data_IF_332457202358
#
_entry.id   IF_332457202358
#
_cell.length_a   1.000
_cell.length_b   1.000
_cell.length_c   1.000
_cell.angle_alpha   90.00
_cell.angle_beta   90.00
_cell.angle_gamma   90.00
#
_symmetry.space_group_name_H-M   'P 1'
#
loop_
_entity.id
_entity.type
_entity.pdbx_description
1 polymer ?
#
# COMPACT_ATOMS: atom_id res chain seq x y z
N UNK A 1 8.24 10.55 13.39
CA UNK A 1 8.58 11.06 14.92
C UNK A 1 9.62 12.18 14.44
N UNK A 2 9.55 13.86 15.07
CA UNK A 2 10.29 14.40 15.22
C UNK A 2 10.94 15.36 16.22
N UNK A 3 12.16 15.69 16.33
CA UNK A 3 12.77 16.22 17.75
C UNK A 3 13.88 16.96 17.60
N UNK A 4 14.40 18.11 17.67
CA UNK A 4 15.81 18.16 17.95
C UNK A 4 16.39 18.52 16.46
N UNK A 5 15.68 18.68 15.25
CA UNK A 5 16.08 18.66 13.87
C UNK A 5 16.56 17.01 13.28
N UNK A 6 15.89 16.17 13.92
CA UNK A 6 15.65 14.58 13.38
C UNK A 6 14.34 14.62 13.41
N UNK A 7 14.23 14.04 11.97
CA UNK A 7 12.57 13.74 11.54
C UNK A 7 12.81 12.46 10.82
N UNK A 8 12.18 11.41 11.54
CA UNK A 8 11.94 10.06 10.69
C UNK A 8 10.95 9.60 10.61
N UNK A 9 10.35 8.84 9.65
CA UNK A 9 9.17 8.19 8.90
C UNK A 9 9.49 6.90 9.22
N UNK A 10 8.76 6.21 9.69
CA UNK A 10 9.06 4.67 9.33
C UNK A 10 7.55 3.86 8.54
N UNK A 11 7.98 2.90 7.77
CA UNK A 11 6.85 1.68 7.29
C UNK A 11 6.80 0.43 7.47
N UNK A 12 6.17 -0.57 7.42
CA UNK A 12 5.67 -1.82 7.90
C UNK A 12 4.70 -2.33 6.33
N UNK A 13 5.16 -2.80 5.97
CA UNK A 13 4.10 -3.92 4.23
C UNK A 13 3.76 -4.68 4.53
N UNK A 14 2.85 -4.82 4.79
CA UNK A 14 1.96 -6.63 5.29
C UNK A 14 1.37 -6.50 4.05
N UNK A 15 1.90 -8.03 3.42
CA UNK A 15 1.18 -8.56 2.44
C UNK A 15 1.40 -9.88 2.19
N UNK A 16 0.60 -10.68 1.27
CA UNK A 16 0.54 -11.99 1.20
C UNK A 16 1.76 -12.42 -0.51
N UNK A 17 2.40 -12.02 -1.11
CA UNK A 17 3.34 -12.20 -1.60
C UNK A 17 5.27 -11.17 -1.67
N UNK A 18 6.19 -12.11 -1.80
CA UNK A 18 7.34 -11.44 -1.32
C UNK A 18 8.11 -10.57 -2.70
N UNK A 19 6.91 -10.56 -4.08
CA UNK A 19 7.73 -9.92 -4.92
C UNK A 19 7.68 -7.95 -4.74
N UNK A 20 8.36 -7.52 -3.70
CA UNK A 20 9.38 -6.44 -3.18
C UNK A 20 10.03 -5.53 -4.25
N UNK A 21 9.80 -4.24 -4.56
CA UNK A 21 10.73 -3.86 -5.24
C UNK A 21 10.98 -1.93 -4.46
N UNK A 22 11.99 -1.65 -4.48
CA UNK A 22 12.46 -0.48 -4.40
C UNK A 22 12.95 0.44 -6.19
N UNK A 23 12.24 1.88 -6.05
CA UNK A 23 12.75 2.25 -7.13
C UNK A 23 13.22 3.72 -7.10
N UNK A 24 14.53 4.37 -7.69
CA UNK A 24 14.91 5.68 -7.94
C UNK A 24 14.59 6.51 -9.20
N UNK A 25 13.80 7.55 -8.81
CA UNK A 25 13.58 7.76 -9.98
C UNK A 25 13.97 9.67 -9.91
N UNK A 26 15.22 10.14 -10.50
CA UNK A 26 15.68 11.26 -10.43
C UNK A 26 14.77 12.03 -11.46
N UNK A 27 15.19 13.55 -10.37
CA UNK A 27 14.38 14.53 -10.64
C UNK A 27 14.04 15.53 -12.33
N UNK A 28 13.02 15.57 -12.72
CA UNK A 28 12.83 16.55 -14.03
C UNK A 28 12.89 17.90 -13.91
N UNK A 29 12.30 18.34 -14.94
CA UNK A 29 12.31 19.84 -15.08
C UNK A 29 10.73 20.61 -14.05
N UNK A 30 10.12 19.38 -14.41
CA UNK A 30 8.73 19.53 -13.41
C UNK A 30 8.13 18.20 -12.17
N UNK A 31 9.39 17.51 -11.72
CA UNK A 31 8.70 16.34 -10.99
C UNK A 31 10.40 16.04 -10.32
N UNK A 32 10.31 16.39 -8.64
CA UNK A 32 11.09 16.41 -7.88
C UNK A 32 11.77 14.56 -8.04
N UNK A 33 12.80 14.13 -7.75
CA UNK A 33 14.00 12.92 -7.50
C UNK A 33 13.12 12.43 -6.42
N UNK A 34 12.90 11.39 -5.90
CA UNK A 34 12.14 10.63 -5.45
C UNK A 34 12.62 8.83 -5.66
N UNK A 35 12.22 8.49 -4.42
CA UNK A 35 12.20 6.97 -4.07
C UNK A 35 10.55 6.25 -3.68
N UNK A 36 10.76 5.37 -4.11
CA UNK A 36 9.12 4.31 -4.27
C UNK A 36 9.26 3.07 -3.33
N UNK A 37 8.57 2.53 -2.54
CA UNK A 37 8.41 0.70 -2.16
C UNK A 37 7.78 0.66 -2.19
N UNK A 38 7.61 -0.73 -2.52
CA UNK A 38 5.90 -1.15 -3.30
C UNK A 38 6.55 -2.51 -3.54
N UNK A 39 5.20 -3.04 -4.40
CA UNK A 39 5.07 -4.20 -4.99
C UNK A 39 6.04 -4.15 -6.39
N UNK A 40 5.55 -5.61 -6.79
CA UNK A 40 6.65 -5.47 -8.30
C UNK A 40 5.41 -6.66 -9.15
N UNK A 41 4.30 -6.09 -9.35
CA UNK A 41 2.43 -6.44 -9.53
C UNK A 41 2.72 -6.55 -11.20
N UNK A 42 3.33 -7.02 -12.26
CA UNK A 42 2.69 -6.77 -13.46
C UNK A 42 1.85 -7.66 -13.74
N UNK A 43 0.81 -8.03 -14.40
CA UNK A 43 0.91 -6.42 -15.28
C UNK A 43 -0.50 -5.23 -14.94
N UNK A 44 -0.89 -5.30 -13.39
CA UNK A 44 -2.09 -4.79 -13.12
C UNK A 44 -1.55 -3.09 -12.31
N UNK A 45 -0.70 -3.14 -11.85
CA UNK A 45 -0.29 -2.59 -10.99
C UNK A 45 1.24 -2.46 -10.51
N UNK A 46 2.61 -1.38 -11.14
CA UNK A 46 3.33 -0.85 -10.07
C UNK A 46 2.83 -0.45 -9.29
N UNK A 47 2.74 -0.96 -8.00
CA UNK A 47 2.16 -0.44 -6.64
C UNK A 47 3.12 0.36 -5.85
N UNK A 48 3.24 1.64 -6.10
CA UNK A 48 4.09 2.50 -5.49
C UNK A 48 3.31 2.43 -3.75
N UNK A 49 3.44 1.91 -2.79
CA UNK A 49 2.94 1.45 -1.70
C UNK A 49 2.82 3.01 -0.25
N UNK A 50 4.29 3.57 -1.23
CA UNK A 50 4.97 4.79 0.12
C UNK A 50 6.06 5.42 -0.82
N UNK A 51 7.01 6.16 0.17
CA UNK A 51 8.42 6.35 -0.20
C UNK A 51 8.90 8.11 0.30
N UNK A 52 9.87 7.99 -0.65
CA UNK A 52 10.25 10.06 0.29
C UNK A 52 11.00 10.94 -1.19
N UNK A 53 10.70 11.56 -1.75
CA UNK A 53 11.55 12.71 -1.90
C UNK A 53 12.48 13.34 -1.95
N UNK A 54 13.69 13.59 -2.99
CA UNK A 54 14.23 14.60 -2.67
C UNK A 54 14.43 16.41 -2.01
N UNK A 55 12.97 16.44 -1.59
CA UNK A 55 12.42 17.68 -0.89
C UNK A 55 12.60 17.19 0.81
N UNK A 56 12.84 15.46 0.72
CA UNK A 56 12.13 15.42 2.21
C UNK A 56 10.75 15.23 2.68
N UNK A 57 9.96 14.97 1.55
CA UNK A 57 8.63 14.86 1.91
C UNK A 57 8.51 13.04 2.04
N UNK A 58 7.56 12.74 2.80
CA UNK A 58 7.21 11.17 2.86
C UNK A 58 5.87 10.91 3.00
N UNK A 59 5.64 9.76 2.17
CA UNK A 59 3.66 9.40 2.63
C UNK A 59 4.06 7.78 2.24
N UNK A 60 2.79 7.16 2.87
CA UNK A 60 2.65 6.12 2.41
C UNK A 60 1.31 5.67 2.40
N UNK A 61 0.77 4.78 2.68
CA UNK A 61 -0.99 4.12 2.61
C UNK A 61 -0.80 3.18 3.84
N UNK A 62 -2.00 3.56 4.38
CA UNK A 62 -2.31 2.29 5.36
C UNK A 62 -4.15 1.75 4.71
N UNK A 63 -4.02 0.11 4.37
CA UNK A 63 -5.68 0.20 4.23
C UNK A 63 -6.26 -0.35 5.50
N UNK A 64 -7.89 0.70 4.78
CA UNK A 64 -8.70 0.67 6.08
C UNK A 64 -9.86 -0.29 5.31
N UNK A 65 -10.93 -0.57 6.42
CA UNK A 65 -12.38 -1.05 5.88
C UNK A 65 -12.90 0.21 5.00
N UNK A 66 -14.06 -0.23 4.16
CA UNK A 66 -14.72 0.50 3.53
C UNK A 66 -14.90 1.71 4.11
N UNK A 67 -14.89 2.90 3.66
CA UNK A 67 -15.66 4.32 4.66
C UNK A 67 -16.42 5.02 4.49
N UNK A 68 -17.48 4.72 3.32
CA UNK A 68 -18.17 5.08 2.67
C UNK A 68 -18.30 6.15 1.94
N UNK A 69 -16.92 6.46 1.22
CA UNK A 69 -16.54 7.34 0.18
C UNK A 69 -17.66 7.94 -0.67
N UNK A 70 -17.98 9.29 -0.55
CA UNK A 70 -18.59 9.99 -1.73
C UNK A 70 -18.18 11.24 -1.86
N UNK A 71 -18.31 11.20 -3.18
CA UNK A 71 -17.48 12.52 -3.80
C UNK A 71 -18.03 14.06 -3.40
N UNK A 72 -17.60 14.81 -3.16
CA UNK A 72 -18.09 16.50 -2.67
C UNK A 72 -18.23 16.93 -4.15
N UNK A 73 -19.36 17.60 -4.73
CA UNK A 73 -19.43 18.11 -5.91
C UNK A 73 -18.86 19.92 -5.91
N UNK A 74 -18.33 20.18 -7.16
CA UNK A 74 -17.97 21.04 -7.35
C UNK A 74 -15.98 20.60 -7.67
N UNK A 75 -15.83 19.38 -6.93
CA UNK A 75 -14.25 19.05 -6.93
C UNK A 75 -14.05 18.19 -8.36
N UNK A 76 -12.70 18.01 -8.84
CA UNK A 76 -12.92 17.54 -9.56
C UNK A 76 -11.92 16.16 -8.97
N UNK A 77 -12.60 14.89 -9.60
CA UNK A 77 -11.79 13.33 -9.07
C UNK A 77 -10.72 13.25 -9.45
N UNK A 78 -9.66 12.65 -8.32
CA UNK A 78 -8.38 12.19 -8.95
C UNK A 78 -8.13 10.82 -8.93
N UNK A 79 -7.80 10.42 -10.24
CA UNK A 79 -7.56 8.79 -10.65
C UNK A 79 -6.45 8.40 -11.26
N UNK A 80 -5.29 9.09 -10.59
CA UNK A 80 -3.79 8.32 -10.87
C UNK A 80 -3.12 7.85 -9.88
N UNK A 81 -1.96 7.75 -10.33
CA UNK A 81 -1.51 7.17 -9.08
C UNK A 81 -1.24 8.16 -7.92
N UNK A 82 -1.84 7.43 -6.53
CA UNK A 82 -1.66 8.97 -5.42
C UNK A 82 -0.04 9.05 -4.89
N UNK A 83 0.28 7.88 -5.00
CA UNK A 83 2.07 7.83 -4.59
C UNK A 83 3.04 8.70 -5.63
N UNK A 84 2.02 8.71 -6.66
CA UNK A 84 3.53 9.07 -7.50
C UNK A 84 2.92 10.50 -7.63
N UNK A 85 1.85 11.08 -7.66
CA UNK A 85 1.45 12.03 -7.58
C UNK A 85 2.02 13.06 -6.53
N UNK A 86 2.05 12.83 -5.52
CA UNK A 86 2.30 13.58 -4.30
C UNK A 86 4.04 13.74 -4.36
N UNK A 87 4.72 12.01 -4.54
CA UNK A 87 5.96 12.04 -4.20
C UNK A 87 6.40 13.51 -5.49
N UNK A 88 5.89 13.38 -6.56
CA UNK A 88 6.48 13.90 -7.78
C UNK A 88 6.45 15.56 -7.39
N UNK A 89 5.14 16.09 -7.25
CA UNK A 89 4.89 17.47 -7.33
C UNK A 89 4.90 17.86 -5.57
N UNK A 90 5.00 17.13 -4.60
CA UNK A 90 4.88 18.17 -3.59
C UNK A 90 5.85 18.20 -2.72
N UNK A 91 6.28 19.29 -1.50
CA UNK A 91 7.37 19.23 -0.79
C UNK A 91 7.23 19.85 0.63
N UNK A 92 6.05 19.62 0.96
CA UNK A 92 5.20 20.48 2.05
C UNK A 92 4.44 19.24 2.57
N UNK A 93 3.99 19.06 3.77
CA UNK A 93 2.56 18.64 4.19
C UNK A 93 1.33 19.60 4.21
N UNK A 94 1.44 20.84 4.06
CA UNK A 94 0.45 21.79 3.70
C UNK A 94 0.32 21.94 2.01
N UNK A 95 1.50 21.64 1.23
CA UNK A 95 0.55 21.70 -0.25
C UNK A 95 0.40 20.20 -0.65
N UNK A 96 0.15 18.95 0.20
CA UNK A 96 -0.15 17.72 0.22
C UNK A 96 -2.17 18.06 0.91
N UNK A 97 -2.15 18.68 1.85
CA UNK A 97 -2.96 19.14 2.25
C UNK A 97 -4.18 19.91 1.49
N UNK A 98 -3.72 21.31 0.84
CA UNK A 98 -4.21 21.72 -0.06
C UNK A 98 -4.53 20.53 -1.76
N UNK A 99 -3.65 19.68 -1.86
CA UNK A 99 -4.74 18.88 -3.09
C UNK A 99 -5.59 17.70 -2.43
N UNK A 100 -5.68 17.44 -1.26
CA UNK A 100 -6.80 16.84 -1.14
C UNK A 100 -7.98 17.95 -0.58
N UNK A 101 -7.54 19.14 -0.33
CA UNK A 101 -9.02 20.21 -0.49
C UNK A 101 -9.55 20.59 -1.57
N UNK A 102 -8.57 20.50 -2.74
CA UNK A 102 -9.28 20.63 -4.12
C UNK A 102 -9.53 19.50 -4.69
N UNK A 103 -9.58 18.30 -4.32
CA UNK A 103 -9.70 17.18 -5.10
C UNK A 103 -10.71 16.59 -4.39
N UNK A 104 -11.41 15.57 -5.35
CA UNK A 104 -11.96 14.28 -4.53
C UNK A 104 -11.04 12.97 -4.41
N UNK A 105 -11.02 12.27 -3.56
CA UNK A 105 -9.61 11.12 -3.92
C UNK A 105 -10.51 10.11 -3.18
N UNK A 106 -10.97 9.21 -3.97
CA UNK A 106 -11.53 8.09 -4.28
C UNK A 106 -11.18 7.05 -3.43
N UNK A 107 -9.80 6.57 -3.15
CA UNK A 107 -9.09 5.87 -2.70
C UNK A 107 -9.50 6.01 -1.17
N UNK A 108 -9.55 6.56 -0.19
CA UNK A 108 -10.05 7.15 0.93
C UNK A 108 -10.78 5.99 1.20
N UNK A 109 -11.91 5.82 0.34
CA UNK A 109 -12.99 4.82 0.17
C UNK A 109 -12.10 3.77 1.50
N UNK A 110 -10.72 3.26 1.01
CA UNK A 110 -10.44 2.03 1.48
C UNK A 110 -8.86 2.12 2.32
N UNK A 111 -8.00 3.17 1.81
CA UNK A 111 -7.10 3.47 2.37
C UNK A 111 -6.91 5.05 3.62
N UNK A 112 -5.54 5.31 3.91
CA UNK A 112 -5.58 6.64 4.43
C UNK A 112 -4.40 7.14 4.19
N UNK A 113 -3.75 8.15 4.50
CA UNK A 113 -2.27 8.65 3.96
C UNK A 113 -1.65 9.53 4.96
N UNK A 114 -0.93 8.45 5.93
CA UNK A 114 0.43 9.03 6.59
C UNK A 114 0.95 10.38 5.56
N UNK A 115 1.33 11.43 5.93
CA UNK A 115 2.47 12.40 5.16
C UNK A 115 3.38 13.07 5.98
N UNK A 116 4.89 13.11 5.78
CA UNK A 116 5.35 13.97 6.93
C UNK A 116 6.58 14.84 5.82
N UNK A 117 6.97 16.00 6.44
CA UNK A 117 7.98 16.69 5.78
C UNK A 117 9.22 16.67 6.50
N UNK A 118 10.15 16.71 6.12
CA UNK A 118 11.47 17.18 6.27
C UNK A 118 11.50 18.33 7.67
N UNK A 119 10.28 19.36 7.96
CA UNK A 119 10.67 20.44 8.91
C UNK A 119 9.72 19.42 10.22
N UNK A 120 9.40 18.68 9.91
CA UNK A 120 9.06 17.51 11.57
C UNK A 120 7.13 18.08 11.14
N UNK A 121 6.37 18.33 10.70
CA UNK A 121 5.09 18.31 10.35
C UNK A 121 4.60 16.64 9.82
N UNK A 122 3.96 16.82 10.55
CA UNK A 122 3.01 15.08 9.78
C UNK A 122 2.03 14.92 10.13
N UNK A 123 0.86 14.75 9.02
CA UNK A 123 -0.98 14.71 8.97
C UNK A 123 -1.18 13.51 8.40
N UNK A 124 -2.39 13.13 9.07
CA UNK A 124 -3.12 11.46 8.59
C UNK A 124 -4.43 12.05 7.95
N UNK A 125 -4.33 11.89 6.50
CA UNK A 125 -5.60 11.92 5.52
C UNK A 125 -6.21 10.81 5.62
N UNK A 126 -7.46 11.34 5.92
CA UNK A 126 -8.52 10.02 5.93
C UNK A 126 -9.56 10.67 5.56
N UNK A 127 -10.64 9.52 5.35
CA UNK A 127 -12.60 9.41 5.30
C UNK A 127 -12.74 8.81 6.45
N UNK A 128 -13.68 9.56 7.58
CA UNK A 128 -14.42 9.32 8.50
C UNK A 128 -15.72 9.86 9.14
N UNK A 129 -16.51 9.30 9.33
CA UNK A 129 -17.88 10.00 9.39
C UNK A 129 -18.34 11.00 8.41
N UNK A 130 -18.44 10.51 6.93
CA UNK A 130 -18.61 10.69 6.09
C UNK A 130 -18.56 11.77 5.79
N UNK A 131 -16.68 12.52 6.07
CA UNK A 131 -16.06 13.80 5.62
C UNK A 131 -14.44 13.52 5.42
N UNK A 132 -14.00 14.15 5.22
CA UNK A 132 -12.64 14.47 4.85
C UNK A 132 -11.78 14.47 6.41
N UNK A 133 -10.61 14.20 7.10
CA UNK A 133 -10.24 14.63 8.38
C UNK A 133 -8.58 14.91 7.71
N UNK A 134 -8.24 15.99 8.54
CA UNK A 134 -6.91 15.63 8.70
C UNK A 134 -6.31 16.34 10.14
N UNK A 135 -5.46 14.37 10.57
CA UNK A 135 -5.06 14.71 11.78
C UNK A 135 -3.52 14.88 12.01
N UNK A 136 -3.29 16.21 12.36
CA UNK A 136 -2.16 16.34 12.78
C UNK A 136 -0.92 16.38 13.73
N UNK A 137 -0.06 16.21 13.71
CA UNK A 137 0.61 15.85 14.79
C UNK A 137 0.72 16.77 15.66
N UNK A 138 0.44 16.55 17.01
CA UNK A 138 0.08 17.40 18.13
C UNK A 138 1.75 17.27 18.92
N UNK A 139 1.87 16.33 19.26
CA UNK A 139 3.27 15.35 19.78
C UNK A 139 5.00 15.49 19.00
N UNK A 140 5.66 14.62 19.83
CA UNK A 140 6.99 14.56 18.56
C UNK A 140 7.27 13.63 18.00
N UNK A 141 5.40 12.74 18.39
CA UNK A 141 5.63 11.77 17.36
C UNK A 141 3.92 11.35 16.51
N UNK A 142 3.58 10.75 15.26
CA UNK A 142 2.74 10.46 15.09
C UNK A 142 2.60 8.96 14.64
N UNK A 143 1.60 7.85 14.74
CA UNK A 143 1.37 6.37 14.72
C UNK A 143 0.10 6.20 13.37
N UNK A 144 0.07 5.45 12.49
CA UNK A 144 -1.08 5.58 11.74
C UNK A 144 -0.91 3.74 11.58
N UNK A 145 -1.96 3.28 11.69
CA UNK A 145 -2.24 1.87 11.64
C UNK A 145 -3.51 1.63 10.52
N UNK A 146 -4.21 0.64 10.38
CA UNK A 146 -5.39 0.08 9.67
C UNK A 146 -6.27 0.66 10.13
N UNK A 147 -6.89 1.42 10.17
CA UNK A 147 -8.41 1.61 10.88
C UNK A 147 -8.41 3.61 11.09
N UNK A 148 -9.56 3.71 11.01
CA UNK A 148 -10.01 5.30 10.92
C UNK A 148 -10.09 5.81 12.50
N UNK A 149 -9.14 6.65 13.00
CA UNK A 149 -9.00 7.34 13.95
C UNK A 149 -10.11 8.18 14.30
N UNK A 150 -10.27 8.73 13.05
CA UNK A 150 -11.36 9.98 13.60
C UNK A 150 -12.73 9.44 13.77
N UNK A 151 -13.10 7.95 13.99
CA UNK A 151 -13.87 7.20 14.65
C UNK A 151 -14.28 7.50 15.68
N UNK A 152 -12.95 7.76 16.40
CA UNK A 152 -12.88 7.36 18.00
C UNK A 152 -12.45 9.47 18.21
N UNK A 153 -13.20 9.38 19.71
CA UNK A 153 -13.04 10.45 20.37
C UNK A 153 -11.47 10.54 21.97
N UNK A 154 -10.96 9.10 21.88
CA UNK A 154 -10.06 8.67 23.06
C UNK A 154 -9.39 7.92 22.68
N UNK A 155 -7.89 8.38 22.22
CA UNK A 155 -6.99 6.92 21.67
C UNK A 155 -6.69 6.09 22.71
N UNK A 156 -7.29 5.92 23.78
CA UNK A 156 -7.34 4.63 24.41
C UNK A 156 -8.41 3.80 23.74
N UNK A 157 -9.53 4.23 23.24
CA UNK A 157 -10.22 3.24 22.53
C UNK A 157 -10.12 2.46 21.19
N UNK A 158 -8.73 2.82 20.77
CA UNK A 158 -8.41 2.66 19.18
C UNK A 158 -8.26 1.05 19.44
N UNK A 159 -8.51 0.26 18.48
CA UNK A 159 -8.74 -0.98 18.32
C UNK A 159 -7.60 -1.94 17.88
N UNK A 160 -6.42 -1.00 17.71
CA UNK A 160 -5.64 -2.14 16.92
C UNK A 160 -3.95 -1.48 18.27
N UNK A 161 -3.79 -3.26 18.45
CA UNK A 161 -2.80 -3.98 19.51
C UNK A 161 -1.51 -3.31 19.34
N UNK A 162 -1.15 -3.19 17.59
CA UNK A 162 0.00 -2.86 17.53
C UNK A 162 0.30 -0.94 17.29
N UNK A 163 -0.98 -0.34 17.41
CA UNK A 163 -1.14 1.13 17.70
C UNK A 163 -0.67 1.68 19.17
N UNK A 164 -1.32 0.17 19.81
CA UNK A 164 -1.16 0.85 21.30
C UNK A 164 0.41 -0.28 22.21
N UNK A 165 1.24 -0.80 21.45
CA UNK A 165 2.69 -1.01 21.39
C UNK A 165 3.16 0.11 20.97
N UNK A 166 3.09 0.70 19.37
CA UNK A 166 4.37 2.06 18.95
C UNK A 166 4.47 3.07 20.23
N UNK A 167 2.81 3.39 20.43
CA UNK A 167 2.47 4.50 21.18
C UNK A 167 2.92 4.29 22.72
N UNK A 168 3.22 3.48 22.84
CA UNK A 168 3.56 2.60 24.78
C UNK A 168 5.28 2.93 24.36
N UNK A 169 5.96 2.62 23.26
CA UNK A 169 7.56 2.57 23.27
C UNK A 169 8.28 4.33 23.07
N UNK A 170 7.08 4.60 22.15
CA UNK A 170 7.14 6.35 21.19
C UNK A 170 7.22 7.24 22.46
N UNK A 171 5.80 6.82 23.10
CA UNK A 171 6.00 7.76 24.96
C UNK A 171 7.00 7.82 25.54
N UNK A 172 7.82 6.76 25.47
CA UNK A 172 8.66 6.95 26.89
C UNK A 172 10.03 7.11 26.20
N UNK A 173 9.85 7.39 24.79
CA UNK A 173 11.64 7.81 24.09
C UNK A 173 11.86 9.08 24.36
N UNK A 174 13.59 9.59 24.57
CA UNK A 174 13.28 11.22 24.65
C UNK A 174 14.01 11.54 23.75
N UNK A 175 14.61 10.78 22.65
CA UNK A 175 15.16 11.38 21.28
C UNK A 175 14.82 10.31 20.18
N UNK A 176 14.57 11.11 19.27
CA UNK A 176 14.69 10.18 17.94
C UNK A 176 15.69 9.47 17.11
N UNK A 177 15.72 8.03 17.16
CA UNK A 177 16.95 7.57 16.59
C UNK A 177 16.31 6.36 15.34
N UNK A 178 17.48 6.05 14.26
CA UNK A 178 16.75 4.80 13.92
C UNK A 178 16.38 3.37 14.32
N UNK A 179 17.36 3.56 15.61
CA UNK A 179 17.07 2.00 16.31
C UNK A 179 15.80 2.22 17.25
N UNK A 180 15.70 3.43 17.67
CA UNK A 180 14.07 3.50 18.15
C UNK A 180 13.10 2.81 17.42
N UNK A 181 13.37 3.59 15.89
CA UNK A 181 12.12 3.49 14.96
C UNK A 181 11.99 1.69 14.84
N UNK A 182 13.18 1.20 14.40
CA UNK A 182 13.26 -0.23 14.20
C UNK A 182 13.00 -1.06 15.39
N UNK A 183 13.03 -0.82 16.66
CA UNK A 183 12.55 -1.45 17.81
C UNK A 183 11.09 -0.98 17.50
N UNK A 184 10.31 0.03 17.46
CA UNK A 184 8.77 0.14 17.05
C UNK A 184 8.57 -0.86 16.11
N UNK A 185 9.12 -0.76 14.78
CA UNK A 185 8.90 -1.53 13.63
C UNK A 185 8.79 -3.33 13.85
N UNK A 186 10.00 -3.54 14.77
CA UNK A 186 10.63 -4.87 15.07
C UNK A 186 9.19 -5.68 15.94
N UNK A 187 8.68 -4.44 17.03
CA UNK A 187 7.48 -5.24 18.20
C UNK A 187 6.09 -4.81 17.14
N UNK A 188 6.11 -4.28 16.18
CA UNK A 188 4.57 -4.43 15.77
C UNK A 188 4.44 -5.13 14.17
N UNK A 189 5.48 -5.63 13.74
CA UNK A 189 5.44 -6.16 12.56
C UNK A 189 4.04 -7.84 12.42
N UNK A 190 3.87 -7.84 11.36
CA UNK A 190 2.97 -9.01 11.51
C UNK A 190 3.75 -10.34 11.11
N UNK A 191 3.17 -11.78 11.89
CA UNK A 191 4.12 -12.90 11.34
C UNK A 191 2.26 -13.77 11.01
N UNK A 192 1.10 -12.79 10.68
CA UNK A 192 -0.38 -13.97 10.29
C UNK A 192 0.32 -13.90 8.77
N UNK A 193 -1.11 -14.53 8.23
CA UNK A 193 -1.17 -15.06 6.73
C UNK A 193 -0.85 -13.78 6.16
N UNK A 194 -0.79 -12.88 6.41
CA UNK A 194 -0.37 -11.13 5.73
C UNK A 194 0.64 -10.63 6.49
N UNK A 195 1.65 -11.26 6.16
CA UNK A 195 3.08 -11.28 7.01
C UNK A 195 3.71 -9.72 6.37
N UNK A 196 4.57 -8.73 7.81
CA UNK A 196 5.63 -7.99 6.98
C UNK A 196 6.73 -8.53 5.73
N UNK A 197 6.64 -8.15 5.05
CA UNK A 197 7.52 -8.47 3.86
C UNK A 197 9.11 -7.51 4.01
N UNK A 198 8.38 -5.95 4.40
CA UNK A 198 9.46 -5.42 4.14
C UNK A 198 9.55 -4.14 5.13
N UNK A 199 10.68 -3.56 5.82
CA UNK A 199 10.12 -2.18 6.80
C UNK A 199 11.01 -1.25 6.24
N UNK A 200 10.63 0.00 6.19
CA UNK A 200 11.97 0.92 5.97
C UNK A 200 11.42 2.39 7.03
N UNK A 201 12.41 3.04 6.71
CA UNK A 201 12.63 4.38 7.58
C UNK A 201 13.49 4.99 6.89
N UNK A 202 12.50 6.18 7.06
CA UNK A 202 13.20 7.32 6.13
C UNK A 202 13.71 8.04 6.88
N UNK A 203 15.17 8.97 6.86
CA UNK A 203 15.31 10.02 7.90
C UNK A 203 15.21 11.53 6.38
N UNK A 204 14.21 11.79 7.15
CA UNK A 204 13.63 12.79 5.98
C UNK A 204 14.90 14.50 5.78
N UNK A 205 15.37 14.53 7.16
CA UNK A 205 16.07 15.57 6.96
C UNK A 205 17.50 15.19 6.00
N UNK A 206 18.24 14.07 6.20
CA UNK A 206 19.46 13.43 5.55
C UNK A 206 19.19 12.72 4.43
N UNK A 207 17.93 12.63 4.37
CA UNK A 207 17.58 11.75 2.53
C UNK A 207 17.81 10.35 3.05
N UNK A 208 18.18 9.92 3.72
CA UNK A 208 18.39 8.19 4.01
C UNK A 208 16.99 7.08 4.04
N UNK A 209 17.75 6.18 3.26
CA UNK A 209 16.58 5.00 3.52
C UNK A 209 17.13 3.87 4.25
N UNK A 210 16.98 3.62 5.53
CA UNK A 210 16.38 2.05 5.84
C UNK A 210 15.95 1.16 5.78
N UNK A 211 16.12 -0.09 5.02
CA UNK A 211 15.04 -1.26 4.57
C UNK A 211 15.74 -2.52 5.11
N UNK A 212 14.97 -3.08 5.78
CA UNK A 212 15.07 -4.33 6.10
C UNK A 212 14.17 -5.44 5.31
N UNK A 213 14.36 -6.57 5.27
CA UNK A 213 13.69 -7.53 4.65
C UNK A 213 13.01 -8.77 5.31
N UNK A 214 11.44 -8.66 5.37
CA UNK A 214 10.66 -9.61 5.73
C UNK A 214 10.97 -8.95 7.58
N UNK A 215 10.87 -9.84 8.42
CA UNK A 215 11.46 -9.62 9.59
C UNK A 215 12.86 -9.49 10.49
N UNK A 216 13.72 -9.76 9.28
CA UNK A 216 15.15 -9.55 9.69
C UNK A 216 15.50 -7.77 10.15
N UNK A 217 15.25 -7.61 11.20
CA UNK A 217 15.64 -6.34 11.50
C UNK A 217 17.44 -6.13 12.42
N UNK A 218 18.16 -7.21 12.00
CA UNK A 218 19.19 -6.92 12.39
C UNK A 218 20.63 -7.04 11.27
N UNK A 219 20.01 -7.45 9.80
CA UNK A 219 20.46 -6.86 8.74
C UNK A 219 19.96 -5.46 7.81
N UNK A 220 20.46 -4.38 7.79
CA UNK A 220 19.89 -2.86 7.06
C UNK A 220 20.42 -2.90 5.52
N UNK A 221 20.11 -2.46 4.40
CA UNK A 221 20.28 -2.02 3.57
C UNK A 221 20.22 -0.40 3.71
N UNK A 222 20.85 0.44 2.92
CA UNK A 222 21.07 1.89 3.17
C UNK A 222 21.83 2.46 1.84
N UNK A 223 20.31 3.24 1.87
CA UNK A 223 20.53 4.30 0.74
C UNK A 223 20.87 5.50 1.13
N UNK A 224 21.93 6.40 0.43
CA UNK A 224 21.52 8.03 -0.07
C UNK A 224 20.93 8.57 -1.03
N UNK A 225 19.54 8.86 -0.89
CA UNK A 225 18.91 9.28 -1.94
C UNK A 225 19.45 10.06 -3.04
N UNK A 226 19.74 11.11 -2.45
CA UNK A 226 20.84 11.95 -3.38
C UNK A 226 21.81 11.41 -4.32
N UNK A 227 22.96 10.45 -3.84
CA UNK A 227 23.43 9.63 -4.20
C UNK A 227 22.46 8.45 -4.97
N UNK A 228 21.71 7.84 -5.11
CA UNK A 228 20.85 6.80 -5.94
C UNK A 228 20.58 7.79 -7.04
N UNK A 229 20.16 8.71 -7.14
CA UNK A 229 19.21 9.55 -8.22
C UNK A 229 20.37 10.08 -9.13
N UNK A 230 21.70 10.58 -8.44
CA UNK A 230 23.12 10.66 -9.37
C UNK A 230 23.22 9.34 -10.37
N UNK A 231 22.72 8.25 -10.09
CA UNK A 231 22.73 7.03 -10.87
C UNK A 231 22.09 6.93 -12.36
N UNK A 232 20.87 8.13 -12.06
CA UNK A 232 20.14 7.88 -12.84
C UNK A 232 18.79 6.76 -12.37
N UNK A 233 17.84 6.63 -13.49
CA UNK A 233 16.49 6.23 -12.75
C UNK A 233 16.85 4.64 -12.72
N UNK A 234 16.65 3.53 -11.60
CA UNK A 234 17.02 2.74 -11.38
C UNK A 234 15.80 1.57 -10.27
N UNK A 235 15.77 0.78 -10.25
CA UNK A 235 15.12 -0.33 -9.73
C UNK A 235 15.69 -1.76 -8.83
N UNK A 236 15.24 -1.75 -7.79
CA UNK A 236 16.18 -3.11 -7.15
C UNK A 236 15.05 -4.42 -7.03
N UNK A 237 15.03 -5.36 -6.92
CA UNK A 237 13.44 -6.42 -6.28
C UNK A 237 14.64 -6.59 -5.31
N UNK A 238 14.19 -5.98 -3.91
CA UNK A 238 14.15 -5.79 -2.75
C UNK A 238 15.43 -7.32 -1.90
N UNK A 239 14.94 -8.94 -2.31
CA UNK A 239 15.48 -9.58 -1.67
C UNK A 239 17.08 -9.64 -2.52
N UNK A 240 17.23 -8.99 -3.55
CA UNK A 240 18.97 -8.98 -3.81
C UNK A 240 19.35 -7.73 -3.13
N UNK A 241 19.07 -6.87 -2.48
CA UNK A 241 19.69 -6.41 -1.73
C UNK A 241 20.21 -6.59 -0.58
N UNK A 242 19.94 -7.81 -0.15
CA UNK A 242 20.30 -8.83 1.52
C UNK A 242 21.11 -9.65 1.18
N UNK A 243 22.19 -10.19 1.74
CA UNK A 243 23.16 -10.88 1.83
C UNK A 243 22.56 -12.51 1.87
N UNK A 244 21.57 -12.30 3.05
CA UNK A 244 20.98 -13.72 3.46
C UNK A 244 19.40 -13.16 3.61
N UNK A 245 18.61 -14.21 2.75
CA UNK A 245 17.23 -14.05 2.78
C UNK A 245 16.94 -14.51 4.06
N UNK A 246 16.43 -14.19 4.75
CA UNK A 246 16.10 -14.69 6.13
C UNK A 246 14.82 -16.28 5.93
N UNK A 247 15.27 -17.43 6.55
CA UNK A 247 14.62 -18.73 6.57
C UNK A 247 13.19 -18.51 6.60
N UNK A 248 12.47 -17.69 7.52
CA UNK A 248 11.06 -17.20 7.47
C UNK A 248 10.54 -17.51 5.66
N UNK A 249 11.28 -15.87 5.03
CA UNK A 249 10.94 -15.36 3.70
C UNK A 249 11.12 -16.65 2.85
N UNK A 250 11.98 -17.35 2.88
CA UNK A 250 12.30 -18.47 1.90
C UNK A 250 11.13 -19.74 2.19
N UNK A 251 10.80 -19.78 3.58
CA UNK A 251 9.45 -20.31 3.43
C UNK A 251 8.43 -19.89 3.06
N UNK A 252 8.21 -18.67 3.44
CA UNK A 252 6.74 -17.74 3.10
C UNK A 252 7.04 -18.40 1.56
N UNK A 253 7.76 -17.96 0.94
CA UNK A 253 7.93 -17.83 -0.88
C UNK A 253 7.65 -19.21 -1.08
N UNK A 254 7.81 -20.39 -0.28
CA UNK A 254 7.64 -21.37 -1.23
C UNK A 254 6.29 -22.15 -0.73
N UNK A 255 5.74 -21.98 0.51
CA UNK A 255 4.59 -22.57 1.37
C UNK A 255 3.25 -21.50 1.43
N UNK A 256 3.93 -20.08 1.56
CA UNK A 256 3.10 -18.94 2.41
C UNK A 256 1.84 -19.25 1.16
N UNK A 257 0.53 -18.36 1.52
CA UNK A 257 -0.79 -18.36 0.66
C UNK A 257 -0.43 -17.81 -0.47
N UNK A 258 -0.93 -18.50 -1.68
CA UNK A 258 -0.49 -18.49 -3.34
C UNK A 258 -2.50 -17.30 -3.57
N UNK A 259 -1.75 -16.23 -4.25
CA UNK A 259 -2.96 -15.16 -4.57
C UNK A 259 -3.26 -16.08 -6.22
N UNK A 260 -4.60 -16.82 -5.52
CA UNK A 260 -5.27 -17.44 -7.11
C UNK A 260 -5.32 -16.72 -8.03
N UNK A 261 -5.26 -15.09 -8.07
CA UNK A 261 -5.19 -14.40 -9.80
C UNK A 261 -3.87 -14.98 -10.56
N UNK A 262 -3.44 -14.72 -9.85
CA UNK A 262 -2.30 -15.11 -11.14
C UNK A 262 -2.02 -16.52 -11.42
N UNK A 263 -2.87 -17.47 -11.12
CA UNK A 263 -2.64 -19.15 -11.29
C UNK A 263 -3.78 -18.79 -12.64
N UNK A 264 -4.77 -17.73 -12.24
CA UNK A 264 -6.19 -17.64 -12.92
C UNK A 264 -6.13 -16.96 -14.06
N UNK A 265 -5.11 -16.01 -14.24
CA UNK A 265 -4.30 -14.99 -15.32
C UNK A 265 -3.48 -16.25 -15.86
N UNK A 266 -3.16 -16.94 -15.58
CA UNK A 266 -2.07 -17.83 -16.62
C UNK A 266 -2.66 -18.76 -17.39
N UNK A 267 -3.70 -19.66 -16.36
CA UNK A 267 -4.57 -20.52 -16.70
C UNK A 267 -5.38 -19.61 -17.72
N UNK A 268 -6.49 -18.54 -17.94
CA UNK A 268 -6.89 -17.92 -19.02
C UNK A 268 -5.81 -17.53 -20.21
N UNK A 269 -4.58 -17.47 -20.08
CA UNK A 269 -4.13 -16.96 -21.08
C UNK A 269 -3.35 -18.04 -21.93
N UNK A 270 -3.14 -19.59 -21.26
CA UNK A 270 -2.69 -21.09 -21.65
C UNK A 270 -3.95 -21.24 -22.29
N UNK A 271 -4.91 -21.45 -21.58
CA UNK A 271 -6.43 -22.53 -21.50
C UNK A 271 -7.80 -21.93 -22.08
N UNK A 272 -7.68 -20.91 -21.89
CA UNK A 272 -8.60 -19.76 -21.86
C UNK A 272 -10.10 -19.81 -20.66
N UNK A 273 -10.89 -19.52 -20.44
CA UNK A 273 -11.75 -18.16 -19.28
C UNK A 273 -12.46 -19.69 -18.85
N UNK A 274 -13.00 -20.56 -19.54
CA UNK A 274 -13.66 -21.81 -19.05
C UNK A 274 -12.65 -22.56 -18.34
N UNK A 275 -11.79 -23.09 -18.39
CA UNK A 275 -10.66 -23.50 -17.65
C UNK A 275 -10.20 -22.78 -16.88
N UNK A 276 -10.01 -21.50 -16.75
CA UNK A 276 -9.61 -20.82 -15.91
C UNK A 276 -10.77 -20.79 -14.48
N UNK A 277 -12.39 -20.71 -14.98
CA UNK A 277 -12.81 -20.38 -13.88
C UNK A 277 -12.95 -22.12 -13.26
N UNK A 278 -13.17 -23.01 -14.12
CA UNK A 278 -12.83 -25.01 -13.34
C UNK A 278 -11.87 -24.89 -12.48
N UNK A 279 -10.39 -24.11 -12.74
CA UNK A 279 -9.60 -24.64 -11.84
C UNK A 279 -9.56 -23.73 -10.63
N UNK A 280 -10.39 -22.15 -10.91
CA UNK A 280 -10.91 -21.63 -9.52
C UNK A 280 -11.23 -22.29 -8.43
N UNK A 281 -12.37 -23.01 -8.78
CA UNK A 281 -13.37 -23.84 -8.36
C UNK A 281 -12.68 -24.90 -7.67
N UNK A 282 -11.96 -25.74 -8.17
CA UNK A 282 -11.58 -26.89 -7.69
C UNK A 282 -10.16 -26.19 -6.66
N UNK A 283 -8.77 -25.32 -6.93
CA UNK A 283 -8.73 -24.87 -6.39
C UNK A 283 -9.29 -23.78 -4.63
N UNK A 284 -10.66 -23.28 -5.13
CA UNK A 284 -11.31 -23.16 -3.72
C UNK A 284 -11.53 -24.27 -2.72
N UNK A 285 -11.69 -25.23 -2.80
CA UNK A 285 -12.32 -26.74 -2.61
C UNK A 285 -11.07 -26.95 -1.77
N UNK A 286 -10.24 -27.38 -2.47
CA UNK A 286 -8.49 -27.54 -2.18
C UNK A 286 -8.17 -26.44 -0.89
N UNK A 287 -8.60 -25.15 -0.99
CA UNK A 287 -7.87 -24.04 -0.35
C UNK A 287 -9.16 -24.67 1.12
N UNK A 288 -10.01 -25.25 1.53
CA UNK A 288 -10.70 -25.46 2.87
C UNK A 288 -10.00 -26.37 3.52
N UNK A 289 -8.93 -26.91 3.30
CA UNK A 289 -8.03 -27.87 3.74
C UNK A 289 -6.34 -27.34 3.83
N UNK A 290 -6.29 -26.59 3.17
CA UNK A 290 -4.51 -26.28 3.25
C UNK A 290 -4.31 -24.52 3.38
N UNK A 291 -5.11 -24.17 3.28
CA UNK A 291 -5.60 -22.63 2.99
C UNK A 291 -4.22 -22.15 2.12
N UNK A 292 -4.27 -22.62 1.03
CA UNK A 292 -3.26 -21.82 0.25
C UNK A 292 -3.28 -21.51 -0.46
N UNK A 293 -4.81 -20.50 -0.78
CA UNK A 293 -4.99 -19.61 -1.79
C UNK A 293 -6.01 -19.07 -1.23
N UNK A 294 -5.83 -17.11 -1.74
CA UNK A 294 -6.45 -15.86 -1.01
C UNK A 294 -8.17 -15.95 -2.40
N UNK A 295 -9.18 -15.86 -2.06
CA UNK A 295 -10.42 -15.68 -2.92
C UNK A 295 -10.92 -14.81 -2.18
N UNK A 296 -10.68 -13.85 -2.08
CA UNK A 296 -11.28 -12.45 -1.47
C UNK A 296 -11.84 -12.24 -2.35
N UNK A 297 -12.76 -11.11 -2.47
CA UNK A 297 -13.30 -10.22 -3.54
C UNK A 297 -12.82 -9.39 -4.64
N UNK A 298 -11.44 -8.72 -3.80
CA UNK A 298 -10.48 -8.09 -4.75
C UNK A 298 -9.63 -8.77 -5.64
N UNK A 299 -9.57 -10.42 -5.43
CA UNK A 299 -8.43 -11.13 -6.57
C UNK A 299 -9.29 -11.22 -7.65
N UNK A 300 -10.77 -11.80 -7.79
CA UNK A 300 -11.49 -11.95 -9.02
C UNK A 300 -11.83 -10.10 -9.72
N UNK A 301 -11.95 -9.44 -9.15
CA UNK A 301 -12.01 -7.85 -9.33
C UNK A 301 -10.80 -7.40 -10.60
N UNK A 302 -9.40 -7.83 -9.59
CA UNK A 302 -8.18 -7.35 -10.39
C UNK A 302 -7.94 -7.89 -11.68
N UNK A 303 -8.54 -9.67 -11.49
CA UNK A 303 -8.59 -9.92 -12.84
C UNK A 303 -9.30 -9.32 -14.10
N UNK A 304 -10.78 -9.43 -13.39
CA UNK A 304 -11.94 -8.62 -13.83
C UNK A 304 -10.91 -7.67 -14.63
N UNK A 305 -10.90 -6.34 -14.15
CA UNK A 305 -10.54 -5.02 -14.93
C UNK A 305 -8.77 -5.20 -15.33
N UNK A 306 -8.01 -6.41 -15.45
CA UNK A 306 -6.55 -6.70 -16.11
C UNK A 306 -7.62 -7.37 -17.53
N UNK A 307 -8.47 -8.26 -17.96
CA UNK A 307 -8.71 -8.37 -18.91
C UNK A 307 -9.85 -7.27 -19.94
N UNK A 308 -10.39 -6.00 -19.01
CA UNK A 308 -11.13 -5.46 -19.75
C UNK A 308 -9.99 -4.47 -20.02
N UNK A 309 -9.09 -4.21 -19.55
CA UNK A 309 -7.52 -3.35 -20.02
C UNK A 309 -7.15 -3.92 -20.90
N UNK A 310 -6.95 -5.44 -21.27
CA UNK A 310 -6.11 -5.92 -22.52
C UNK A 310 -7.69 -5.89 -23.15
N UNK A 311 -8.64 -5.49 -23.46
CA UNK A 311 -9.50 -5.80 -24.22
C UNK A 311 -10.38 -6.84 -24.80
N UNK A 312 -10.26 -7.52 -22.93
CA UNK A 312 -11.49 -9.06 -23.44
C UNK A 312 -12.48 -8.89 -22.52
N UNK A 313 -12.77 -8.26 -23.07
CA UNK A 313 -14.52 -7.87 -22.61
C UNK A 313 -15.44 -9.17 -21.84
N UNK A 314 -15.40 -9.92 -23.36
CA UNK A 314 -16.00 -11.19 -22.71
C UNK A 314 -15.73 -11.91 -21.68
N UNK A 315 -14.18 -12.22 -21.60
CA UNK A 315 -13.86 -12.50 -20.26
C UNK A 315 -13.76 -11.65 -18.98
N UNK A 316 -14.06 -10.44 -19.15
CA UNK A 316 -13.85 -9.88 -17.86
C UNK A 316 -15.33 -10.12 -17.45
N UNK A 317 -16.31 -10.41 -18.12
CA UNK A 317 -17.66 -10.31 -17.82
C UNK A 317 -18.02 -11.60 -16.64
N UNK A 318 -17.21 -12.55 -18.09
CA UNK A 318 -17.23 -13.92 -16.64
C UNK A 318 -16.29 -13.60 -15.51
N UNK A 319 -15.43 -13.34 -15.47
CA UNK A 319 -15.12 -13.38 -14.08
C UNK A 319 -15.71 -12.17 -13.16
N UNK A 320 -16.36 -10.87 -13.89
CA UNK A 320 -17.31 -9.97 -12.72
C UNK A 320 -18.44 -10.91 -12.48
N UNK A 321 -19.01 -12.12 -12.95
CA UNK A 321 -20.16 -12.89 -13.10
C UNK A 321 -19.61 -14.23 -11.60
N UNK A 322 -18.18 -14.10 -11.82
CA UNK A 322 -18.10 -15.27 -11.14
C UNK A 322 -17.67 -14.55 -9.62
N UNK A 323 -17.53 -13.57 -9.83
CA UNK A 323 -17.19 -12.49 -8.32
C UNK A 323 -18.09 -12.44 -7.74
N UNK A 324 -19.24 -11.91 -8.56
CA UNK A 324 -20.71 -11.33 -7.86
C UNK A 324 -21.68 -12.65 -7.59
N UNK A 325 -21.30 -13.76 -8.30
CA UNK A 325 -21.89 -15.22 -7.62
C UNK A 325 -21.45 -15.54 -6.39
N UNK A 326 -19.96 -15.05 -6.10
CA UNK A 326 -19.13 -15.67 -4.70
C UNK A 326 -19.40 -14.73 -3.47
N UNK A 327 -19.51 -13.24 -3.64
CA UNK A 327 -20.20 -12.20 -3.24
C UNK A 327 -21.29 -11.59 -3.32
N UNK A 328 -22.72 -12.14 -3.15
CA UNK A 328 -23.53 -11.43 -3.78
C UNK A 328 -24.49 -10.35 -2.98
N UNK A 329 -23.61 -10.10 -1.44
CA UNK A 329 -23.89 -8.67 -0.90
C UNK A 329 -23.05 -7.71 -0.95
N UNK A 330 -22.03 -7.97 -1.68
CA UNK A 330 -21.06 -6.91 -2.02
C UNK A 330 -21.87 -6.02 -3.08
N UNK A 331 -21.71 -5.10 -3.21
CA UNK A 331 -22.14 -3.79 -4.16
C UNK A 331 -21.36 -3.30 -5.34
N UNK A 332 -19.73 -3.32 -5.01
CA UNK A 332 -18.79 -3.54 -5.73
C UNK A 332 -18.90 -4.47 -6.91
N UNK A 333 -19.05 -6.01 -6.08
CA UNK A 333 -18.84 -6.92 -7.31
C UNK A 333 -20.04 -6.85 -8.43
N UNK A 334 -21.26 -6.34 -7.84
CA UNK A 334 -22.18 -6.45 -8.72
C UNK A 334 -22.70 -5.32 -9.40
N UNK A 335 -21.89 -3.64 -9.11
CA UNK A 335 -21.50 -2.94 -10.02
C UNK A 335 -20.69 -2.98 -10.96
N UNK A 336 -19.44 -3.49 -10.66
CA UNK A 336 -18.20 -3.97 -11.76
C UNK A 336 -18.77 -4.96 -12.61
N UNK A 337 -20.04 -5.92 -12.14
CA UNK A 337 -20.66 -7.12 -13.23
C UNK A 337 -21.48 -5.87 -14.67
N UNK A 338 -22.11 -5.22 -13.81
CA UNK A 338 -23.22 -3.99 -14.30
C UNK A 338 -22.05 -3.32 -15.56
N UNK A 339 -20.80 -2.69 -14.77
CA UNK A 339 -20.10 -1.79 -15.81
C UNK A 339 -19.51 -2.46 -17.35
N UNK A 340 -19.31 -4.15 -16.82
CA UNK A 340 -18.94 -4.80 -17.87
C UNK A 340 -19.76 -5.57 -18.74
N UNK A 341 -20.81 -5.31 -18.14
CA UNK A 341 -21.98 -5.77 -19.77
C UNK A 341 -22.72 -4.27 -20.02
N UNK A 342 -22.57 -3.35 -19.65
CA UNK A 342 -22.73 -1.87 -20.59
C UNK A 342 -21.75 -2.04 -21.68
N UNK A 343 -20.35 -2.09 -21.35
CA UNK A 343 -19.13 -2.23 -22.02
C UNK A 343 -19.17 -3.54 -23.23
N UNK A 344 -19.54 -4.20 -22.84
CA UNK A 344 -19.87 -5.32 -23.50
C UNK A 344 -20.78 -5.03 -24.78
N UNK A 345 -22.08 -4.80 -24.16
CA UNK A 345 -23.03 -4.03 -24.92
C UNK A 345 -23.16 -3.10 -25.95
N UNK A 346 -21.83 -2.51 -25.85
CA UNK A 346 -21.49 -1.08 -26.37
C UNK A 346 -22.39 0.29 -26.02
N UNK A 347 -23.38 0.00 -24.79
CA UNK A 347 -24.22 0.88 -24.41
C UNK A 347 -23.31 2.15 -23.54
N UNK A 348 -22.59 3.01 -24.11
CA UNK A 348 -21.80 3.86 -23.70
C UNK A 348 -23.02 5.24 -22.72
#
# INVERSE_FOLDING_TARGET
>A
MAKNGIVLAGNSEDWYELRTKIWFVPASKEEYGRVYVGFDHAPVHDRFQGGMNDQGLFMDMNAVKPAGWHDKPGKPSFHGDLVEQILSHYSTVDEVVEFFHQHNVPDLNVLKVPVADSKGHSVIVEWGKGQLHFLYKEDCYQISTNFIQSDYEDPKEYPCQRYQIADRILRNADTPSVGLIRSVLSATHSEHISPTLYSNICDLEKKKIYLYLFHNFEEETVFDLDRELEKGEAEYPMHSLFATIPFAAHQFNHIGPQIGAEDLMKIINEKGIKDAINQFNEMKEQSRTIHRYIFEEWVLRDVGYILSASNRTSDAVEIFKLNAQLHPKSKEANKDLSVAHMNESGET
#
